data_IF_326395338441
#
_entry.id   IF_326395338441
#
_cell.length_a   1.000
_cell.length_b   1.000
_cell.length_c   1.000
_cell.angle_alpha   90.00
_cell.angle_beta   90.00
_cell.angle_gamma   90.00
#
_symmetry.space_group_name_H-M   'P 1'
#
loop_
_entity.id
_entity.type
_entity.pdbx_description
1 polymer ?
#
# COMPACT_ATOMS: atom_id res chain seq x y z
N UNK A 1 -2.64 -57.19 9.46
CA UNK A 1 -2.72 -55.86 9.22
C UNK A 1 -1.70 -55.59 8.17
N UNK A 2 -2.34 -54.46 7.40
CA UNK A 2 -1.59 -54.51 6.57
C UNK A 2 0.03 -53.51 6.23
N UNK A 3 0.76 -54.04 5.96
CA UNK A 3 2.11 -53.05 6.44
C UNK A 3 1.75 -51.83 5.43
N UNK A 4 1.73 -51.85 4.17
CA UNK A 4 1.64 -51.28 2.73
C UNK A 4 0.38 -50.00 3.29
N UNK A 5 -0.62 -50.39 3.85
CA UNK A 5 -1.81 -49.47 4.21
C UNK A 5 -1.26 -48.64 5.35
N UNK A 6 -0.53 -48.78 6.63
CA UNK A 6 0.49 -48.20 7.21
C UNK A 6 1.65 -47.34 6.39
N UNK A 7 2.25 -47.57 5.99
CA UNK A 7 3.60 -46.51 4.97
C UNK A 7 2.46 -45.73 4.57
N UNK A 8 1.97 -46.06 3.28
CA UNK A 8 0.85 -45.27 2.93
C UNK A 8 0.36 -44.03 3.52
N UNK A 9 0.04 -44.37 4.75
CA UNK A 9 -0.80 -43.33 6.10
C UNK A 9 0.08 -42.79 6.50
N UNK A 10 1.16 -43.21 7.22
CA UNK A 10 2.42 -42.53 7.77
C UNK A 10 3.12 -41.64 6.44
N UNK A 11 3.36 -42.19 5.16
CA UNK A 11 3.60 -40.98 4.39
C UNK A 11 3.08 -39.96 3.93
N UNK A 12 1.70 -40.33 4.08
CA UNK A 12 0.74 -38.79 3.63
C UNK A 12 0.85 -37.73 5.24
N UNK A 13 0.91 -38.62 6.54
CA UNK A 13 1.24 -37.77 7.48
C UNK A 13 2.62 -36.90 7.54
N UNK A 14 3.65 -36.96 6.31
CA UNK A 14 4.71 -36.79 6.62
C UNK A 14 4.76 -35.97 5.57
N UNK A 15 3.44 -35.75 4.37
CA UNK A 15 3.85 -34.82 3.44
C UNK A 15 2.52 -33.91 3.75
N UNK A 16 2.28 -33.67 4.95
CA UNK A 16 1.49 -32.22 5.90
C UNK A 16 2.88 -31.64 6.09
N UNK A 17 3.89 -31.19 5.22
CA UNK A 17 5.05 -29.64 5.22
C UNK A 17 3.91 -28.89 4.51
N UNK A 18 3.97 -28.19 6.30
CA UNK A 18 3.34 -26.59 6.84
C UNK A 18 3.39 -25.83 5.69
N UNK A 19 2.08 -26.36 4.36
CA UNK A 19 1.74 -25.25 3.50
C UNK A 19 1.64 -23.59 4.25
N UNK A 20 2.62 -22.87 4.77
CA UNK A 20 2.68 -21.08 4.95
C UNK A 20 2.48 -20.65 4.13
N UNK A 21 0.96 -20.14 3.94
CA UNK A 21 0.27 -19.03 2.75
C UNK A 21 1.28 -18.03 3.15
N UNK A 22 1.85 -18.00 1.95
CA UNK A 22 2.65 -16.69 2.07
C UNK A 22 1.72 -15.03 1.67
N UNK A 23 1.85 -14.59 2.35
CA UNK A 23 0.81 -13.13 2.65
C UNK A 23 1.99 -12.41 1.72
N UNK A 24 0.42 -11.74 0.82
CA UNK A 24 0.73 -11.00 -0.63
C UNK A 24 1.40 -9.47 -0.19
N UNK A 25 1.90 -8.70 -1.35
CA UNK A 25 2.56 -8.04 -0.74
C UNK A 25 2.28 -6.77 -2.28
N UNK A 26 1.69 -5.45 -1.61
CA UNK A 26 1.57 -4.39 -2.86
C UNK A 26 3.02 -3.99 -3.53
N UNK A 27 2.73 -3.39 -4.69
CA UNK A 27 3.68 -3.08 -5.76
C UNK A 27 4.71 -1.90 -5.05
N UNK A 28 6.18 -2.35 -5.24
CA UNK A 28 7.04 -1.42 -5.39
C UNK A 28 7.85 -1.60 -6.30
N UNK A 29 8.19 -0.79 -7.64
CA UNK A 29 8.55 -1.23 -8.93
C UNK A 29 9.65 -0.23 -9.67
N UNK A 30 10.18 -1.15 -10.21
CA UNK A 30 11.37 0.04 -11.20
C UNK A 30 10.44 -0.32 -12.34
N UNK A 31 11.11 0.72 -13.66
CA UNK A 31 10.37 0.62 -15.01
C UNK A 31 10.71 -0.49 -15.89
N UNK A 32 11.22 -1.34 -15.77
CA UNK A 32 11.41 -2.95 -16.40
C UNK A 32 11.04 -3.13 -15.99
N UNK A 33 9.91 -3.78 -14.33
CA UNK A 33 8.96 -4.49 -13.97
C UNK A 33 7.86 -4.07 -14.75
N UNK A 34 7.16 -2.41 -14.83
CA UNK A 34 5.55 -2.19 -15.17
C UNK A 34 5.85 -2.54 -16.99
N UNK A 35 6.72 -2.47 -17.29
CA UNK A 35 6.73 -2.07 -18.72
C UNK A 35 5.84 -3.70 -19.15
N UNK A 36 5.88 -4.37 -19.22
CA UNK A 36 5.05 -5.68 -19.36
C UNK A 36 4.36 -6.16 -18.29
N UNK A 37 3.94 -5.53 -16.85
CA UNK A 37 3.18 -5.88 -15.98
C UNK A 37 1.59 -5.57 -16.19
N UNK A 38 1.07 -6.83 -16.36
CA UNK A 38 -0.59 -6.89 -16.21
C UNK A 38 -1.22 -7.89 -14.73
N UNK A 39 -2.42 -7.68 -14.45
CA UNK A 39 -2.91 -8.26 -13.70
C UNK A 39 -2.83 -9.60 -13.46
N UNK A 40 -3.04 -10.44 -14.99
CA UNK A 40 -3.05 -11.32 -14.94
C UNK A 40 -1.54 -12.45 -14.69
N UNK A 41 -0.57 -11.46 -14.66
CA UNK A 41 0.82 -12.43 -14.44
C UNK A 41 1.38 -11.94 -13.62
N UNK A 42 0.88 -11.05 -12.22
CA UNK A 42 0.85 -10.37 -10.92
C UNK A 42 0.01 -11.25 -9.88
N UNK A 43 0.71 -12.74 -8.82
CA UNK A 43 -0.44 -12.99 -8.45
C UNK A 43 -0.95 -12.28 -7.39
N UNK A 44 -0.26 -11.42 -6.82
CA UNK A 44 -0.79 -10.27 -5.72
C UNK A 44 -1.73 -9.05 -5.89
N UNK A 45 -1.94 -9.31 -7.68
CA UNK A 45 -2.93 -8.13 -8.17
C UNK A 45 -4.24 -8.06 -7.46
N UNK A 46 -4.87 -9.08 -7.52
CA UNK A 46 -6.25 -9.52 -7.00
C UNK A 46 -5.97 -8.95 -5.53
N UNK A 47 -5.33 -9.30 -4.69
CA UNK A 47 -5.56 -8.75 -3.24
C UNK A 47 -5.20 -7.27 -3.37
N UNK A 48 -3.98 -6.53 -4.31
CA UNK A 48 -4.14 -5.11 -4.34
C UNK A 48 -5.07 -4.17 -5.00
N UNK A 49 -6.25 -4.46 -4.98
CA UNK A 49 -7.38 -4.26 -5.70
C UNK A 49 -8.91 -3.42 -4.71
N UNK A 50 -8.68 -1.98 -4.44
CA UNK A 50 -9.51 -1.64 -3.18
C UNK A 50 -10.80 -2.36 -3.85
N UNK A 51 -11.79 -2.38 -3.04
CA UNK A 51 -13.10 -2.56 -3.38
C UNK A 51 -14.00 -1.48 -3.01
N UNK A 52 -13.70 -0.20 -2.47
CA UNK A 52 -14.55 0.59 -1.83
C UNK A 52 -14.61 1.71 -2.82
N UNK A 53 -15.77 2.42 -3.06
CA UNK A 53 -15.85 3.57 -4.51
C UNK A 53 -15.44 4.72 -3.68
N UNK A 54 -14.94 5.69 -3.88
CA UNK A 54 -14.92 7.38 -3.70
C UNK A 54 -15.85 7.62 -3.19
N UNK A 55 -16.26 7.89 -1.85
CA UNK A 55 -17.51 8.20 -1.39
C UNK A 55 -17.32 10.12 -1.35
N UNK A 56 -18.84 10.03 -1.99
CA UNK A 56 -18.84 11.65 -2.39
C UNK A 56 -18.90 12.70 -0.61
N UNK A 57 -18.36 14.08 -0.74
CA UNK A 57 -17.98 14.55 0.38
C UNK A 57 -19.51 16.09 0.35
N UNK A 58 -19.97 16.37 1.68
CA UNK A 58 -20.48 17.36 2.10
C UNK A 58 -19.88 18.24 2.34
N UNK A 59 -19.54 19.54 1.52
CA UNK A 59 -19.25 20.77 1.88
C UNK A 59 -20.62 21.96 2.15
N UNK A 60 -19.88 22.40 3.60
CA UNK A 60 -21.35 23.27 3.89
C UNK A 60 -20.98 24.43 4.25
N UNK A 61 -21.07 25.78 3.51
CA UNK A 61 -20.33 26.81 3.54
C UNK A 61 -20.83 27.73 4.55
N UNK A 62 -22.13 27.47 5.30
CA UNK A 62 -22.74 27.95 6.31
C UNK A 62 -22.18 27.13 7.63
N UNK A 63 -21.51 26.25 7.56
CA UNK A 63 -21.26 25.38 8.92
C UNK A 63 -19.86 26.51 9.36
N UNK A 64 -19.34 27.37 10.12
CA UNK A 64 -18.18 28.52 10.34
C UNK A 64 -17.65 27.81 11.46
N UNK A 65 -16.96 26.48 11.78
CA UNK A 65 -16.04 25.72 12.79
C UNK A 65 -15.19 26.95 13.44
N UNK A 66 -14.35 27.79 12.55
CA UNK A 66 -13.28 28.71 13.05
C UNK A 66 -13.38 30.06 12.33
N UNK A 67 -13.25 31.20 13.06
CA UNK A 67 -13.52 32.34 12.49
C UNK A 67 -12.16 32.87 11.37
N UNK A 68 -11.47 32.10 11.26
CA UNK A 68 -10.54 32.32 10.00
C UNK A 68 -10.34 31.06 8.91
N UNK A 69 -11.24 30.10 8.98
CA UNK A 69 -11.43 29.35 8.00
C UNK A 69 -11.87 29.94 6.37
N UNK A 70 -11.46 28.96 5.58
CA UNK A 70 -11.03 29.07 4.32
C UNK A 70 -11.43 28.51 3.23
N UNK A 71 -12.83 27.88 3.45
CA UNK A 71 -13.64 27.00 2.49
C UNK A 71 -12.73 26.98 1.08
N UNK A 72 -12.54 27.52 0.35
CA UNK A 72 -11.68 27.11 -1.31
C UNK A 72 -10.08 26.93 -1.03
N UNK A 73 -9.36 26.57 0.73
CA UNK A 73 -8.72 25.98 0.67
C UNK A 73 -8.34 24.32 0.42
N UNK A 74 -7.27 23.83 0.00
CA UNK A 74 -7.06 22.57 -0.16
C UNK A 74 -5.85 22.19 0.89
N UNK A 75 -5.89 21.21 1.02
CA UNK A 75 -4.99 20.15 1.77
C UNK A 75 -4.53 18.88 0.83
N UNK A 76 -3.36 18.62 0.25
CA UNK A 76 -2.26 17.17 -0.07
C UNK A 76 -1.64 17.11 1.24
N UNK A 77 -1.75 15.59 1.46
CA UNK A 77 -1.11 15.42 2.51
C UNK A 77 -0.12 14.42 2.00
N UNK A 78 1.58 13.96 2.75
CA UNK A 78 2.14 13.17 2.00
C UNK A 78 2.51 12.34 3.11
N UNK A 79 1.46 10.86 2.80
CA UNK A 79 1.76 10.24 4.52
C UNK A 79 2.63 8.96 3.93
N UNK A 80 3.54 8.34 4.76
CA UNK A 80 4.02 7.27 4.58
C UNK A 80 3.36 6.38 6.07
N UNK A 81 2.65 5.67 5.36
CA UNK A 81 1.97 4.56 6.32
C UNK A 81 2.43 3.09 6.32
N UNK A 82 3.42 2.96 6.02
CA UNK A 82 4.00 1.92 5.85
C UNK A 82 5.59 1.69 5.88
N UNK A 83 6.46 1.00 6.67
CA UNK A 83 8.28 1.60 6.64
C UNK A 83 8.81 1.46 5.55
N UNK A 84 8.44 0.16 4.66
CA UNK A 84 9.11 0.53 3.24
C UNK A 84 8.32 -0.10 2.40
N UNK A 85 7.98 0.27 1.24
CA UNK A 85 7.22 0.23 0.09
C UNK A 85 7.32 -1.01 -0.32
N UNK A 86 8.34 -1.75 -0.57
CA UNK A 86 8.50 -3.46 -1.03
C UNK A 86 8.02 -4.07 0.06
N UNK A 87 7.94 -3.94 1.30
CA UNK A 87 7.51 -4.64 2.11
C UNK A 87 5.74 -4.25 2.62
N UNK A 88 5.15 -3.79 1.60
CA UNK A 88 3.72 -3.08 2.39
C UNK A 88 2.87 -4.65 2.00
N UNK A 89 2.14 -5.05 3.12
CA UNK A 89 1.18 -6.08 2.79
C UNK A 89 -0.26 -5.51 1.94
N UNK A 90 -0.51 -6.57 1.00
CA UNK A 90 -1.44 -6.21 0.28
C UNK A 90 -3.09 -5.96 1.37
N UNK A 91 -3.42 -6.28 2.62
CA UNK A 91 -4.52 -6.69 3.06
C UNK A 91 -4.31 -6.42 4.79
N UNK A 92 -2.95 -5.65 5.02
CA UNK A 92 -2.31 -5.55 6.12
C UNK A 92 -1.89 -6.38 7.28
N UNK A 93 -1.09 -6.06 8.27
CA UNK A 93 -0.72 -7.61 8.49
C UNK A 93 -0.98 -7.58 10.40
N UNK A 94 -0.92 -8.55 10.75
CA UNK A 94 -1.03 -8.90 12.08
C UNK A 94 0.17 -7.47 13.42
N UNK A 95 -0.33 -6.86 12.83
CA UNK A 95 0.52 -5.73 14.26
C UNK A 95 -0.61 -4.79 14.88
N UNK A 96 -0.54 -4.39 15.89
CA UNK A 96 -1.49 -3.22 16.36
C UNK A 96 -0.98 -1.99 16.19
N UNK A 97 0.30 -2.08 15.72
CA UNK A 97 0.95 -0.07 16.29
C UNK A 97 1.66 0.02 14.60
N UNK A 98 0.46 0.92 14.10
CA UNK A 98 1.19 1.44 12.66
C UNK A 98 0.54 2.88 12.52
N UNK A 99 0.44 3.88 11.29
CA UNK A 99 0.13 4.91 11.25
C UNK A 99 -1.61 4.89 10.67
N UNK A 100 -2.50 5.26 11.34
CA UNK A 100 -3.54 5.09 11.05
C UNK A 100 -3.98 6.61 11.43
N UNK A 101 -4.41 7.36 10.20
CA UNK A 101 -5.03 8.78 10.14
C UNK A 101 -6.01 8.72 10.17
N UNK A 102 -6.62 9.93 11.43
CA UNK A 102 -8.36 10.14 11.49
C UNK A 102 -9.00 11.02 11.28
N UNK A 103 -7.94 12.31 10.57
CA UNK A 103 -8.43 13.95 10.57
C UNK A 103 -8.70 13.74 8.98
N UNK A 104 -9.29 12.57 8.00
CA UNK A 104 -9.39 12.61 7.00
C UNK A 104 -10.79 14.03 6.62
N UNK A 105 -11.71 14.68 7.44
CA UNK A 105 -12.14 15.89 7.21
C UNK A 105 -11.21 16.97 6.56
N UNK A 106 -10.03 17.04 7.12
CA UNK A 106 -9.74 17.63 6.50
C UNK A 106 -8.45 17.87 5.62
N UNK A 107 -8.63 16.80 4.41
CA UNK A 107 -8.05 15.93 3.85
C UNK A 107 -8.65 16.35 2.71
N UNK A 108 -7.87 17.01 1.33
CA UNK A 108 -8.72 16.66 0.43
C UNK A 108 -7.80 15.72 -0.76
N UNK A 109 -6.64 15.50 -0.66
CA UNK A 109 -5.38 14.68 -1.07
C UNK A 109 -4.97 13.93 -0.57
N UNK A 110 -4.77 12.36 -0.24
CA UNK A 110 -3.26 11.87 0.11
C UNK A 110 -2.82 11.07 -1.00
N UNK A 111 -1.31 11.88 -0.86
CA UNK A 111 -0.21 11.47 -1.69
C UNK A 111 0.59 9.96 -0.65
N UNK A 112 0.74 8.74 -1.48
CA UNK A 112 1.25 7.87 -0.96
C UNK A 112 2.40 7.91 -0.91
N UNK A 113 3.02 8.31 0.54
CA UNK A 113 4.75 8.79 -0.13
C UNK A 113 5.51 7.46 0.48
N UNK A 114 5.82 6.54 -0.77
CA UNK A 114 7.10 5.73 -0.80
C UNK A 114 8.27 5.96 -1.94
N UNK A 115 8.51 4.74 -2.15
CA UNK A 115 9.29 4.62 -2.97
C UNK A 115 11.20 5.10 -2.93
N UNK A 116 11.91 4.15 -3.60
CA UNK A 116 13.90 4.36 -3.43
C UNK A 116 13.89 3.58 -4.67
N UNK A 117 15.46 4.18 -4.78
CA UNK A 117 16.92 4.12 -5.60
C UNK A 117 16.65 2.41 -5.55
N UNK A 118 16.47 1.78 -4.02
CA UNK A 118 16.99 0.34 -4.15
C UNK A 118 15.61 -0.35 -3.84
N UNK A 119 14.34 -0.17 -3.62
CA UNK A 119 13.14 -0.78 -3.68
C UNK A 119 12.50 -0.78 -5.21
N UNK A 120 12.39 0.32 -5.59
CA UNK A 120 11.39 0.84 -6.91
C UNK A 120 10.87 2.13 -6.47
N UNK A 121 10.49 2.59 -7.47
CA UNK A 121 10.54 4.41 -8.36
C UNK A 121 9.05 4.42 -8.28
N UNK A 122 8.48 3.39 -8.70
CA UNK A 122 6.87 3.52 -8.89
C UNK A 122 5.71 2.59 -7.95
N UNK A 123 5.29 3.66 -7.45
CA UNK A 123 4.38 3.02 -6.02
C UNK A 123 3.13 3.19 -5.72
N UNK A 124 2.28 1.93 -6.35
CA UNK A 124 0.50 2.33 -6.02
C UNK A 124 0.45 2.15 -4.66
N UNK A 125 -0.98 3.05 -4.29
CA UNK A 125 -0.53 2.99 -2.69
C UNK A 125 -1.75 1.65 -2.65
N UNK A 126 -1.48 0.87 -1.13
CA UNK A 126 -2.07 -0.16 -1.10
C UNK A 126 -3.99 -0.09 -0.95
N UNK A 127 -4.11 -0.99 -1.29
CA UNK A 127 -5.49 -1.65 -0.82
C UNK A 127 -6.00 -0.91 -0.07
N UNK A 128 -6.13 -1.28 1.49
CA UNK A 128 -6.18 -1.04 2.75
C UNK A 128 -6.57 0.57 2.86
N UNK A 129 -5.57 1.05 2.30
CA UNK A 129 -5.14 2.69 2.62
C UNK A 129 -6.43 3.42 1.46
N UNK A 130 -6.61 2.83 -0.02
CA UNK A 130 -7.51 3.53 -0.57
C UNK A 130 -8.66 2.99 -0.07
N UNK A 131 -9.45 1.87 0.40
CA UNK A 131 -10.53 2.09 1.18
C UNK A 131 -10.42 3.46 2.47
N UNK A 132 -9.59 3.29 3.05
CA UNK A 132 -10.00 4.44 3.82
C UNK A 132 -9.56 5.34 3.64
N UNK A 133 -9.20 6.26 2.52
CA UNK A 133 -9.48 7.28 1.87
C UNK A 133 -10.93 7.70 1.40
N UNK A 134 -10.82 6.30 0.52
CA UNK A 134 -11.91 6.44 -0.25
C UNK A 134 -13.51 6.28 0.19
N UNK A 135 -13.24 5.40 1.71
CA UNK A 135 -14.77 5.71 2.86
C UNK A 135 -14.84 6.75 3.52
N UNK A 136 -14.05 7.88 3.40
CA UNK A 136 -13.95 9.30 3.79
C UNK A 136 -14.14 10.71 2.51
N UNK A 137 -14.30 9.88 1.36
CA UNK A 137 -14.30 10.65 0.29
C UNK A 137 -13.03 11.37 -0.09
N UNK A 138 -11.70 10.72 0.60
CA UNK A 138 -10.34 11.44 0.54
C UNK A 138 -9.72 11.11 -0.59
N UNK A 139 -9.65 11.79 -1.95
CA UNK A 139 -8.59 11.27 -3.25
C UNK A 139 -7.28 10.50 -2.94
N UNK A 140 -6.86 9.64 -3.19
CA UNK A 140 -5.29 9.05 -3.55
C UNK A 140 -4.87 9.15 -4.47
N UNK A 141 -3.37 9.42 -4.71
CA UNK A 141 -2.36 8.80 -5.57
C UNK A 141 -1.51 8.16 -4.87
N UNK A 142 -0.93 7.37 -6.04
CA UNK A 142 0.48 6.97 -5.85
C UNK A 142 1.59 7.53 -6.04
N UNK A 143 2.94 7.23 -6.28
CA UNK A 143 3.97 7.81 -6.26
C UNK A 143 4.59 7.57 -7.30
N UNK A 144 5.60 8.22 -8.01
CA UNK A 144 6.46 8.25 -9.14
C UNK A 144 7.91 9.14 -8.42
N UNK A 145 8.48 8.07 -8.06
CA UNK A 145 9.93 9.16 -7.49
C UNK A 145 10.90 8.78 -8.07
N UNK A 146 11.69 10.03 -8.41
CA UNK A 146 13.11 9.81 -9.25
C UNK A 146 13.92 9.99 -7.77
N UNK A 147 14.76 9.38 -7.39
CA UNK A 147 15.73 10.12 -6.48
C UNK A 147 16.60 10.42 -6.74
N UNK A 148 17.15 11.32 -5.77
CA UNK A 148 18.19 12.24 -6.03
C UNK A 148 19.55 11.56 -6.61
N UNK A 149 20.23 12.37 -7.47
CA UNK A 149 21.69 11.26 -7.95
C UNK A 149 22.66 11.82 -6.59
N UNK A 150 22.96 10.58 -6.52
CA UNK A 150 24.49 10.80 -5.33
C UNK A 150 25.01 11.64 -7.00
N UNK A 151 25.28 13.21 -6.66
CA UNK A 151 26.55 13.31 -6.62
C UNK A 151 27.85 13.04 -5.69
N UNK A 152 28.55 12.04 -6.10
CA UNK A 152 30.23 11.80 -5.53
C UNK A 152 30.31 13.25 -5.27
N UNK A 153 30.60 13.87 -4.04
CA UNK A 153 31.65 15.17 -3.64
C UNK A 153 32.97 14.71 -4.33
N UNK A 154 33.42 14.91 -5.17
CA UNK A 154 34.59 14.78 -5.86
C UNK A 154 35.49 15.70 -4.36
N UNK A 155 36.07 14.34 -3.78
CA UNK A 155 37.45 15.46 -2.84
C UNK A 155 37.95 16.95 -3.75
N UNK A 156 37.53 17.41 -2.81
CA UNK A 156 38.59 18.89 -2.73
C UNK A 156 39.03 18.55 -1.46
N UNK A 157 40.32 18.02 -1.36
CA UNK A 157 41.23 18.18 -0.10
C UNK A 157 42.32 17.03 -0.39
#
# INVERSE_FOLDING_TARGET
MNIKKIVGALLCSLAVITAFAQQPYGGCWHPDYIKDWTPEKDPDAKFNRSTVKLQPRIADDNIKANQYQYTEGQVAVCLTMNPMCSMTPSQGANNFIGYNPTYWQYMDMVIWWGGSAGEGIIVPPSAPVIDACHMNGVKILGNVFFPLKHIVATRLG
#
